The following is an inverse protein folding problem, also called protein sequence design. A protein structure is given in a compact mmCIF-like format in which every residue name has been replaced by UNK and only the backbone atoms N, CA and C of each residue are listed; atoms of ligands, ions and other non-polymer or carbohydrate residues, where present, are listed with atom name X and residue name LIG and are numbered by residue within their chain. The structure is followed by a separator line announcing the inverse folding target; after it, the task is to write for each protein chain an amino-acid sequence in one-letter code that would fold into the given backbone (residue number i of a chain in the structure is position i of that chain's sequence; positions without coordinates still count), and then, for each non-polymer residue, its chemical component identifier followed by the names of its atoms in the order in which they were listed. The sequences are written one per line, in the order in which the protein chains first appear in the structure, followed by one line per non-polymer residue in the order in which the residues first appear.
data_IF_008159766608
#
_entry.id   IF_008159766608
#
_cell.length_a   1.000
_cell.length_b   1.000
_cell.length_c   1.000
_cell.angle_alpha   90.00
_cell.angle_beta   90.00
_cell.angle_gamma   90.00
#
_symmetry.space_group_name_H-M   'P 1'
#
loop_
_entity.id
_entity.type
_entity.pdbx_description
1 polymer ?
#
# COMPACT_ATOMS: atom_id res chain seq x y z
N UNK A 1 21.14 7.34 -20.07
CA UNK A 1 20.22 8.06 -18.46
C UNK A 1 20.82 6.70 -17.37
N UNK A 2 21.36 7.32 -16.64
CA UNK A 2 21.77 6.24 -15.31
C UNK A 2 20.93 6.88 -13.90
N UNK A 3 20.45 6.26 -13.23
CA UNK A 3 19.67 6.27 -11.99
C UNK A 3 20.01 7.62 -10.97
N UNK A 4 21.83 7.92 -10.92
CA UNK A 4 21.53 8.91 -10.63
C UNK A 4 21.73 10.07 -11.10
N UNK A 5 21.06 10.40 -12.41
CA UNK A 5 20.63 11.75 -13.11
C UNK A 5 19.39 12.22 -12.62
N UNK A 6 18.85 10.98 -11.91
CA UNK A 6 17.72 12.06 -10.92
C UNK A 6 17.99 12.24 -9.26
N UNK A 7 18.81 11.93 -8.98
CA UNK A 7 19.08 12.37 -7.80
C UNK A 7 19.12 13.79 -7.22
N UNK A 8 18.38 14.01 -6.48
CA UNK A 8 18.29 15.48 -5.88
C UNK A 8 18.20 15.45 -4.47
N UNK A 9 18.37 17.10 -3.82
CA UNK A 9 18.13 16.87 -2.67
C UNK A 9 16.30 16.97 -2.47
N UNK A 10 15.44 16.66 -1.62
CA UNK A 10 14.51 16.72 -1.52
C UNK A 10 14.65 16.91 0.06
N UNK A 11 13.58 18.01 -0.05
CA UNK A 11 13.84 19.01 2.42
C UNK A 11 12.22 17.47 2.60
N UNK A 12 12.29 16.94 3.56
CA UNK A 12 11.85 16.70 4.42
C UNK A 12 10.48 17.31 4.06
N UNK A 13 10.61 18.49 4.58
CA UNK A 13 9.30 19.21 4.87
C UNK A 13 8.04 19.98 3.38
N UNK A 14 8.84 19.01 2.68
CA UNK A 14 8.14 19.61 1.11
C UNK A 14 7.45 17.78 0.86
N UNK A 15 7.39 17.11 2.00
CA UNK A 15 6.92 15.88 1.70
C UNK A 15 5.18 15.80 2.64
N UNK A 16 4.46 15.56 1.99
CA UNK A 16 3.48 16.31 2.50
C UNK A 16 2.79 14.74 3.01
N UNK A 17 2.04 14.50 4.54
CA UNK A 17 1.91 13.92 5.76
C UNK A 17 0.79 13.41 5.46
N UNK A 18 -0.10 14.42 4.72
CA UNK A 18 -1.54 14.05 4.67
C UNK A 18 -2.14 14.75 3.27
N UNK A 19 -3.02 13.89 2.90
CA UNK A 19 -3.93 14.33 2.11
C UNK A 19 -4.62 15.93 2.50
N UNK A 20 -5.23 17.04 1.13
CA UNK A 20 -5.59 17.88 1.20
C UNK A 20 -7.03 17.21 1.59
N UNK A 21 -8.14 18.36 2.08
CA UNK A 21 -9.19 17.88 2.44
C UNK A 21 -10.21 17.76 1.18
N UNK A 22 -9.96 18.73 0.07
CA UNK A 22 -10.60 18.96 -1.26
C UNK A 22 -9.44 17.78 -2.03
N UNK A 23 -9.57 16.65 -2.91
CA UNK A 23 -8.36 15.69 -3.86
C UNK A 23 -8.68 17.34 -4.67
N UNK A 24 -9.55 17.44 -5.17
CA UNK A 24 -9.46 18.39 -6.58
C UNK A 24 -8.77 19.65 -5.98
N UNK A 25 -8.73 20.22 -5.26
CA UNK A 25 -7.41 21.35 -4.80
C UNK A 25 -6.02 20.82 -4.42
N UNK A 26 -5.59 19.71 -4.87
CA UNK A 26 -3.97 18.94 -5.31
C UNK A 26 -3.51 19.98 -6.00
N UNK A 27 -2.39 20.25 -5.78
CA UNK A 27 -1.32 21.17 -7.25
C UNK A 27 -0.99 20.33 -8.14
N UNK A 28 -1.43 21.17 -9.53
CA UNK A 28 -1.01 20.43 -10.71
C UNK A 28 0.60 20.77 -11.11
N UNK A 29 1.48 20.54 -11.72
CA UNK A 29 2.36 20.99 -12.30
C UNK A 29 1.95 20.54 -13.69
N UNK A 30 2.50 21.74 -15.00
CA UNK A 30 2.08 21.55 -15.91
C UNK A 30 3.30 22.08 -16.41
N UNK A 31 4.07 21.24 -17.77
CA UNK A 31 4.75 21.19 -17.80
C UNK A 31 5.01 21.25 -19.77
N UNK A 32 5.11 22.20 -20.45
CA UNK A 32 4.33 22.57 -21.85
C UNK A 32 6.09 23.28 -22.29
N UNK A 33 5.72 24.44 -23.12
CA UNK A 33 6.81 25.41 -23.47
C UNK A 33 7.52 26.19 -21.45
N UNK A 34 6.38 26.24 -20.86
CA UNK A 34 6.45 26.87 -19.53
C UNK A 34 6.21 25.56 -18.58
N UNK A 35 7.13 25.88 -17.67
CA UNK A 35 6.18 25.37 -15.68
C UNK A 35 5.15 26.38 -15.87
N UNK A 36 3.60 25.80 -15.39
CA UNK A 36 3.00 25.97 -14.79
C UNK A 36 2.17 25.81 -13.83
N UNK A 37 2.35 26.26 -12.63
CA UNK A 37 1.46 25.87 -11.59
C UNK A 37 -0.19 25.86 -11.22
N UNK A 38 -0.80 24.77 -10.92
CA UNK A 38 -2.12 24.99 -11.55
C UNK A 38 -2.91 24.08 -9.94
N UNK A 39 -4.04 24.03 -10.16
CA UNK A 39 -5.07 23.00 -9.32
C UNK A 39 -5.13 21.74 -10.16
N UNK A 40 -5.29 20.92 -9.50
CA UNK A 40 -5.78 19.77 -9.86
C UNK A 40 -7.20 19.30 -11.28
N UNK A 41 -8.12 20.07 -10.72
CA UNK A 41 -9.28 20.75 -11.37
C UNK A 41 -9.05 21.36 -12.39
N UNK A 42 -8.02 22.02 -12.70
CA UNK A 42 -8.07 22.65 -14.04
C UNK A 42 -7.20 21.90 -14.98
N UNK A 43 -6.80 20.63 -14.82
CA UNK A 43 -6.67 19.25 -15.58
C UNK A 43 -7.47 19.35 -16.78
N UNK A 44 -8.82 19.68 -16.83
CA UNK A 44 -9.87 19.91 -17.61
C UNK A 44 -9.52 21.01 -18.87
N UNK A 45 -8.56 21.38 -18.72
CA UNK A 45 -8.24 22.32 -19.68
C UNK A 45 -7.23 21.77 -20.66
N UNK A 46 -6.87 20.72 -20.17
CA UNK A 46 -6.06 20.07 -21.36
C UNK A 46 -6.27 18.86 -22.36
N UNK A 47 -7.78 18.48 -21.83
CA UNK A 47 -8.30 17.35 -22.39
C UNK A 47 -9.16 17.88 -24.01
N UNK A 48 -8.90 17.30 -24.69
CA UNK A 48 -9.80 17.63 -26.00
C UNK A 48 -10.27 16.13 -26.38
N UNK A 49 -11.36 16.54 -27.47
CA UNK A 49 -12.06 15.30 -28.50
C UNK A 49 -11.42 14.31 -28.56
N UNK A 50 -11.69 13.74 -28.57
CA UNK A 50 -10.41 12.04 -29.01
C UNK A 50 -9.74 11.82 -28.21
N UNK A 51 -9.32 12.12 -27.51
CA UNK A 51 -7.88 11.68 -26.17
C UNK A 51 -9.10 10.98 -25.41
N UNK A 52 -7.41 9.91 -24.94
CA UNK A 52 -7.77 8.56 -23.98
C UNK A 52 -7.66 8.64 -22.58
N UNK A 53 -8.22 8.61 -21.87
CA UNK A 53 -7.87 8.57 -20.28
C UNK A 53 -7.68 7.29 -20.02
N UNK A 54 -6.39 7.06 -19.53
CA UNK A 54 -5.99 5.59 -19.12
C UNK A 54 -6.48 5.78 -17.33
N UNK A 55 -6.88 5.02 -16.31
CA UNK A 55 -6.90 5.28 -15.24
C UNK A 55 -6.76 3.98 -14.56
N UNK A 56 -6.26 3.48 -13.55
CA UNK A 56 -5.84 2.18 -12.17
C UNK A 56 -7.30 1.96 -11.79
N UNK A 57 -7.95 1.23 -12.36
CA UNK A 57 -9.15 1.21 -11.14
C UNK A 57 -9.42 0.08 -9.82
N UNK A 58 -7.86 -0.45 -10.02
CA UNK A 58 -7.72 -1.11 -8.51
C UNK A 58 -8.31 -1.06 -7.24
N UNK A 59 -8.85 -1.56 -6.44
CA UNK A 59 -8.80 -1.12 -4.92
C UNK A 59 -7.49 -1.79 -4.24
N UNK A 60 -7.38 -0.48 -2.93
CA UNK A 60 -6.10 -1.29 -2.36
C UNK A 60 -6.24 -2.03 -1.50
N UNK A 61 -5.93 -3.59 -0.99
CA UNK A 61 -6.23 -4.03 0.23
C UNK A 61 -5.08 -3.58 1.61
N UNK A 62 -5.81 -3.32 2.65
CA UNK A 62 -4.92 -3.16 3.84
C UNK A 62 -3.58 -4.14 4.13
N UNK A 63 -2.89 -4.07 3.45
CA UNK A 63 -1.73 -5.27 3.58
C UNK A 63 -1.16 -5.73 4.12
N UNK A 64 -0.86 -4.76 5.55
CA UNK A 64 -0.52 -4.29 6.84
C UNK A 64 -0.78 -5.18 7.99
N UNK A 65 -0.05 -6.20 8.31
CA UNK A 65 -0.74 -6.86 9.79
C UNK A 65 0.44 -6.70 11.36
N UNK A 66 0.19 -6.33 12.29
CA UNK A 66 1.06 -6.57 12.98
C UNK A 66 0.73 -7.72 14.12
N UNK A 67 1.42 -7.91 14.52
CA UNK A 67 1.41 -8.72 15.52
C UNK A 67 2.95 -9.80 16.37
N UNK A 68 2.73 -10.75 16.71
CA UNK A 68 3.70 -11.57 17.47
C UNK A 68 3.98 -13.25 16.99
N UNK A 69 4.90 -13.51 17.23
CA UNK A 69 5.46 -14.36 17.46
C UNK A 69 4.95 -15.23 18.97
N UNK A 70 5.25 -16.74 18.60
CA UNK A 70 5.10 -17.14 19.66
C UNK A 70 6.38 -17.45 20.48
N UNK A 71 7.33 -16.85 20.47
CA UNK A 71 8.41 -16.10 21.64
C UNK A 71 8.21 -14.95 22.31
N UNK A 72 6.91 -13.92 21.55
CA UNK A 72 6.58 -12.39 22.42
C UNK A 72 7.37 -11.59 21.36
N UNK A 73 8.08 -11.77 20.44
CA UNK A 73 8.72 -10.59 19.55
C UNK A 73 7.93 -10.18 18.66
N UNK A 74 7.77 -9.16 18.83
CA UNK A 74 7.24 -8.47 17.18
C UNK A 74 7.17 -8.89 16.36
N UNK A 75 5.99 -8.81 15.10
CA UNK A 75 6.14 -9.10 13.65
C UNK A 75 5.30 -7.86 12.87
N UNK A 76 5.84 -7.58 11.55
CA UNK A 76 5.08 -6.54 10.84
C UNK A 76 4.79 -7.43 9.99
N UNK A 77 3.67 -8.11 9.49
CA UNK A 77 3.47 -8.85 8.41
C UNK A 77 3.18 -8.36 7.30
N UNK A 78 3.63 -7.89 5.66
CA UNK A 78 3.20 -6.96 4.59
C UNK A 78 2.43 -8.04 3.55
N UNK A 79 1.64 -8.03 3.58
CA UNK A 79 0.74 -9.13 1.58
C UNK A 79 1.86 -8.86 0.68
N UNK A 80 2.21 -9.37 0.04
CA UNK A 80 2.87 -9.53 -1.65
C UNK A 80 1.58 -10.05 -2.30
N UNK A 81 0.86 -11.54 -2.04
CA UNK A 81 0.27 -12.02 -3.00
C UNK A 81 -0.91 -12.72 -2.42
N UNK A 82 -2.19 -13.13 -2.14
CA UNK A 82 -3.24 -14.18 -2.15
C UNK A 82 -2.80 -15.24 -2.62
N UNK A 83 -2.89 -16.10 -2.08
CA UNK A 83 -2.46 -17.70 -2.92
C UNK A 83 -3.75 -18.88 -2.66
N UNK A 84 -3.76 -19.79 -3.17
CA UNK A 84 -4.94 -20.75 -3.33
C UNK A 84 -4.96 -21.48 -1.68
N UNK A 85 -6.07 -22.22 -1.06
CA UNK A 85 -5.62 -23.06 0.07
C UNK A 85 -5.90 -21.94 1.23
N UNK A 86 -6.23 -20.95 1.29
CA UNK A 86 -5.97 -20.08 2.35
C UNK A 86 -4.49 -19.41 2.78
N UNK A 87 -3.91 -19.46 1.21
CA UNK A 87 -2.10 -19.27 1.86
C UNK A 87 -2.12 -17.61 1.46
N UNK A 88 -1.04 -17.68 2.23
CA UNK A 88 -0.57 -15.66 1.31
C UNK A 88 1.10 -15.81 1.60
N UNK A 89 1.54 -14.88 0.11
CA UNK A 89 2.76 -15.23 0.35
C UNK A 89 2.99 -13.52 1.09
N UNK A 90 4.03 -13.26 1.89
CA UNK A 90 4.61 -11.85 2.78
C UNK A 90 5.69 -12.04 2.83
N UNK A 91 5.77 -10.43 3.17
CA UNK A 91 7.42 -10.03 3.73
C UNK A 91 6.88 -10.05 5.15
N UNK A 92 7.67 -9.94 6.01
CA UNK A 92 7.87 -9.75 7.73
C UNK A 92 9.49 -9.38 8.21
N UNK A 93 8.33 -8.75 8.64
CA UNK A 93 9.97 -7.73 9.18
C UNK A 93 9.24 -8.17 10.92
N UNK A 94 10.85 -8.66 11.35
CA UNK A 94 10.79 -8.66 13.06
C UNK A 94 12.06 -8.50 13.34
N UNK A 95 12.49 -8.65 14.44
CA UNK A 95 14.07 -8.65 14.92
C UNK A 95 14.91 -9.78 14.64
N UNK A 96 14.44 -11.20 14.81
CA UNK A 96 14.53 -12.43 14.08
C UNK A 96 14.06 -12.82 13.19
N UNK A 97 13.63 -13.42 12.08
CA UNK A 97 12.85 -14.08 11.32
C UNK A 97 12.11 -15.43 12.11
N UNK A 98 10.56 -15.22 11.58
CA UNK A 98 10.27 -16.33 12.16
C UNK A 98 10.72 -18.13 12.02
N UNK A 99 10.45 -18.98 12.53
CA UNK A 99 11.17 -20.03 11.65
C UNK A 99 9.86 -20.96 11.15
N UNK A 100 9.69 -21.87 10.16
CA UNK A 100 9.49 -22.52 9.29
C UNK A 100 9.02 -23.25 10.25
N UNK A 101 7.68 -24.13 10.14
CA UNK A 101 6.90 -24.62 11.46
C UNK A 101 6.35 -23.61 12.60
N UNK A 102 6.59 -22.70 12.91
CA UNK A 102 5.72 -21.80 13.62
C UNK A 102 5.03 -20.96 13.72
N UNK A 103 3.97 -20.25 14.35
CA UNK A 103 2.97 -19.73 14.57
C UNK A 103 3.25 -18.30 14.97
N UNK A 104 2.41 -17.48 14.08
CA UNK A 104 2.47 -15.71 14.41
C UNK A 104 0.92 -15.87 14.80
N UNK A 105 0.81 -14.62 15.88
CA UNK A 105 -0.73 -14.48 16.60
C UNK A 105 -0.85 -12.67 15.75
N UNK A 106 -2.10 -12.57 15.06
CA UNK A 106 -2.30 -11.44 14.07
C UNK A 106 -3.46 -11.06 14.78
N UNK A 107 -3.32 -10.39 15.53
CA UNK A 107 -4.35 -9.87 16.47
C UNK A 107 -5.28 -11.29 17.27
N UNK A 108 -5.99 -11.01 16.70
CA UNK A 108 -7.09 -12.72 17.15
C UNK A 108 -6.57 -14.09 16.11
N UNK A 109 -6.05 -13.85 15.11
CA UNK A 109 -5.57 -14.40 14.29
C UNK A 109 -5.02 -15.40 14.60
N UNK A 110 -4.15 -16.89 14.57
CA UNK A 110 -3.54 -17.55 14.53
C UNK A 110 -3.06 -18.13 13.06
N UNK A 111 -1.64 -18.01 12.43
CA UNK A 111 -1.04 -18.51 11.26
C UNK A 111 -0.26 -19.11 11.66
N UNK A 112 0.01 -19.77 10.94
CA UNK A 112 0.89 -20.96 10.78
C UNK A 112 2.11 -20.67 9.05
N UNK A 113 3.59 -20.47 9.69
CA UNK A 113 5.07 -20.01 8.84
C UNK A 113 4.71 -21.04 8.13
N UNK A 114 4.36 -21.59 6.97
CA UNK A 114 4.42 -22.92 6.51
C UNK A 114 6.17 -23.15 5.73
N UNK A 115 6.70 -21.88 5.09
CA UNK A 115 7.72 -21.95 4.12
C UNK A 115 8.02 -20.90 3.67
N UNK A 116 8.98 -20.68 3.40
CA UNK A 116 10.17 -19.26 2.97
C UNK A 116 10.72 -19.65 1.69
N UNK A 117 10.44 -18.34 0.52
CA UNK A 117 10.90 -18.18 -0.80
C UNK A 117 11.07 -17.25 -0.56
N UNK A 118 13.04 -16.94 -1.04
CA UNK A 118 13.71 -16.05 -0.73
C UNK A 118 13.56 -15.11 0.73
N UNK A 119 13.52 -13.92 0.32
CA UNK A 119 12.49 -12.91 1.64
C UNK A 119 11.84 -12.85 1.84
N UNK A 120 10.59 -13.82 0.98
CA UNK A 120 9.11 -14.23 1.13
C UNK A 120 9.14 -15.08 2.07
N UNK A 121 7.73 -15.10 3.11
CA UNK A 121 7.27 -16.25 3.34
C UNK A 121 5.91 -16.74 3.31
N UNK A 122 5.22 -18.16 3.31
CA UNK A 122 4.32 -18.57 3.13
C UNK A 122 3.73 -19.02 4.26
N UNK A 123 2.15 -18.10 4.57
CA UNK A 123 1.43 -18.04 5.74
C UNK A 123 0.23 -18.72 5.55
N UNK A 124 0.07 -19.65 6.20
CA UNK A 124 -1.78 -20.40 6.29
C UNK A 124 -2.43 -19.69 7.11
N UNK A 125 -3.29 -19.25 6.71
CA UNK A 125 -4.86 -19.04 7.62
C UNK A 125 -5.88 -19.82 7.69
N UNK A 126 -6.89 -19.39 8.57
CA UNK A 126 -7.91 -20.75 8.69
C UNK A 126 -8.94 -20.11 7.85
N UNK A 127 -9.18 -19.16 7.35
CA UNK A 127 -9.25 -18.55 6.06
C UNK A 127 -9.39 -17.84 5.54
N UNK A 128 -10.44 -17.47 4.51
CA UNK A 128 -9.56 -16.40 3.08
C UNK A 128 -8.44 -15.09 3.60
N UNK A 129 -7.16 -14.96 3.20
CA UNK A 129 -6.50 -14.13 3.99
C UNK A 129 -6.94 -12.54 3.33
N UNK A 130 -7.97 -12.48 2.30
CA UNK A 130 -8.58 -10.79 2.32
C UNK A 130 -9.22 -10.97 3.31
N UNK A 131 -10.35 -11.84 3.37
CA UNK A 131 -10.97 -11.20 4.68
C UNK A 131 -10.23 -10.62 5.61
N UNK A 132 -9.46 -11.40 6.46
CA UNK A 132 -8.44 -11.14 7.29
C UNK A 132 -8.14 -9.69 7.36
N UNK A 133 -7.34 -9.57 6.07
CA UNK A 133 -6.38 -8.35 5.69
C UNK A 133 -7.45 -7.33 5.68
N UNK A 134 -8.79 -7.16 5.44
CA UNK A 134 -9.51 -6.58 5.45
C UNK A 134 -10.35 -6.27 6.62
N UNK A 135 -10.09 -6.65 7.40
CA UNK A 135 -10.80 -7.07 9.01
C UNK A 135 -9.66 -6.12 10.15
N UNK A 136 -8.31 -6.52 10.12
CA UNK A 136 -7.67 -5.87 10.85
C UNK A 136 -5.89 -5.57 10.07
N UNK A 137 -6.42 -5.47 8.80
CA UNK A 137 -5.09 -4.79 7.82
C UNK A 137 -5.37 -3.34 8.24
N UNK A 138 -4.14 -2.46 8.13
CA UNK A 138 -3.51 -1.11 8.22
C UNK A 138 -2.96 -0.78 6.86
N UNK A 139 -3.64 0.06 6.02
CA UNK A 139 -2.88 1.11 4.92
C UNK A 139 -1.68 1.08 4.83
N UNK A 140 -1.16 0.48 3.77
CA UNK A 140 0.49 0.32 3.16
C UNK A 140 1.13 1.53 3.16
N UNK A 141 0.62 2.63 4.16
CA UNK A 141 1.49 3.79 3.54
C UNK A 141 3.41 3.73 3.21
N UNK A 142 3.32 4.67 2.25
CA UNK A 142 4.69 4.47 1.70
C UNK A 142 5.66 4.86 3.00
N UNK A 143 6.79 4.26 2.50
CA UNK A 143 7.86 4.67 3.79
C UNK A 143 8.51 6.50 3.97
N UNK A 144 7.89 7.03 3.26
CA UNK A 144 8.15 8.25 3.44
C UNK A 144 7.41 8.78 4.13
N UNK A 145 6.06 8.52 4.38
CA UNK A 145 5.24 8.81 5.28
C UNK A 145 5.33 8.63 6.87
N UNK A 146 6.09 8.99 7.88
CA UNK A 146 6.78 8.89 9.08
C UNK A 146 5.09 9.07 9.93
N UNK A 147 4.27 8.30 9.34
CA UNK A 147 3.10 8.21 10.59
C UNK A 147 2.45 7.08 10.35
N UNK A 148 1.85 6.37 11.66
CA UNK A 148 0.98 5.23 11.57
C UNK A 148 -0.09 5.38 10.78
N UNK A 149 -0.92 4.74 9.78
CA UNK A 149 -2.00 5.13 9.31
C UNK A 149 -3.55 4.93 10.25
N UNK A 150 -4.14 5.84 9.87
CA UNK A 150 -5.35 6.82 10.16
C UNK A 150 -6.82 6.28 9.71
N UNK A 151 -7.51 6.24 10.01
CA UNK A 151 -9.19 5.94 9.43
C UNK A 151 -9.25 7.03 8.16
N UNK A 152 -8.72 8.30 8.42
CA UNK A 152 -8.55 8.85 7.27
C UNK A 152 -8.40 8.13 5.78
N UNK A 153 -7.00 7.45 6.36
CA UNK A 153 -5.96 6.53 4.92
C UNK A 153 -7.04 5.92 4.38
N UNK A 154 -7.60 5.03 4.93
CA UNK A 154 -8.72 4.02 4.79
C UNK A 154 -9.64 4.70 3.44
N UNK A 155 -10.22 5.61 3.96
CA UNK A 155 -10.66 6.52 2.84
C UNK A 155 -10.27 7.27 1.28
N UNK A 156 -9.14 7.51 1.59
CA UNK A 156 -7.67 8.82 1.08
C UNK A 156 -7.04 7.73 0.14
N UNK A 157 -6.44 6.56 0.84
CA UNK A 157 -5.66 6.03 -0.06
C UNK A 157 -6.12 5.23 -1.42
N UNK A 158 -6.95 5.74 -1.50
CA UNK A 158 -7.54 4.86 -2.56
C UNK A 158 -8.01 5.79 -3.74
N UNK A 159 -8.34 5.55 -4.90
CA UNK A 159 -8.97 6.65 -6.10
C UNK A 159 -10.37 6.58 -6.08
N UNK A 160 -10.68 7.59 -6.41
CA UNK A 160 -11.94 7.81 -6.75
C UNK A 160 -12.86 7.00 -7.56
N UNK A 161 -12.26 6.72 -8.25
CA UNK A 161 -12.93 5.55 -9.88
C UNK A 161 -12.13 4.02 -9.10
N UNK A 162 -11.99 3.57 -8.08
CA UNK A 162 -11.70 2.12 -7.03
C UNK A 162 -13.16 1.14 -7.56
N UNK A 163 -12.61 0.11 -7.89
CA UNK A 163 -13.76 -1.01 -8.21
C UNK A 163 -13.20 -2.08 -7.16
N UNK A 164 -14.19 -1.38 -5.92
CA UNK A 164 -13.86 -2.39 -4.57
C UNK A 164 -14.19 -4.25 -4.81
N UNK A 165 -14.50 -4.58 -6.33
CA UNK A 165 -14.33 -5.94 -6.37
C UNK A 165 -12.99 -5.96 -6.85
N UNK A 166 -12.37 -5.45 -7.39
CA UNK A 166 -10.95 -5.59 -8.06
C UNK A 166 -9.71 -5.08 -7.04
N UNK A 167 -10.18 -5.84 -5.87
CA UNK A 167 -9.37 -5.41 -4.42
C UNK A 167 -8.16 -6.50 -4.60
N UNK A 168 -7.16 -5.69 -5.60
CA UNK A 168 -5.94 -6.92 -5.98
C UNK A 168 -4.49 -6.51 -5.92
N UNK A 169 -4.26 -5.08 -5.09
CA UNK A 169 -3.31 -3.92 -4.98
C UNK A 169 -3.09 -3.92 -3.85
N UNK A 170 -1.72 -4.02 -3.39
CA UNK A 170 -1.24 -3.72 -1.76
C UNK A 170 -0.59 -2.08 -1.68
N UNK A 171 -0.49 -1.22 -2.95
CA UNK A 171 -0.16 -0.05 -3.15
C UNK A 171 -0.56 0.48 -3.69
N UNK A 172 -1.03 1.91 -3.54
CA UNK A 172 -1.96 3.02 -4.34
C UNK A 172 -1.76 3.08 -5.83
N UNK A 173 -2.63 3.49 -6.82
CA UNK A 173 -2.09 3.63 -8.33
C UNK A 173 -1.82 4.76 -7.92
N UNK A 174 -0.16 4.93 -8.97
CA UNK A 174 0.63 5.97 -9.31
C UNK A 174 0.28 6.49 -10.73
#
# INVERSE_FOLDING_TARGET
MKTSDFNYHLPEQLIANYPLEKRSLSRLLVFQDAIKHESFKDILKYFEKGDLLVVNNTSVIPARIFGQKESGGSVEVMLERIMEDNKALVQIRSGRSPKIGSYLYLESYKVHCIDRKDNFFIIQFDRAPLEIFNQIGHVPLPPYIKREDEQLDKDRYATVYEDKKLQESVAAPT
#
